data_IF_748597833839
#
_entry.id   IF_748597833839
#
_cell.length_a   1.000
_cell.length_b   1.000
_cell.length_c   1.000
_cell.angle_alpha   90.00
_cell.angle_beta   90.00
_cell.angle_gamma   90.00
#
_symmetry.space_group_name_H-M   'P 1'
#
loop_
_entity.id
_entity.type
_entity.pdbx_description
1 polymer ?
#
# COMPACT_ATOMS: atom_id res chain seq x y z
N UNK A 1 15.25 20.77 4.76
CA UNK A 1 15.31 20.68 6.07
C UNK A 1 13.53 20.71 6.61
N UNK A 2 13.14 21.64 7.04
CA UNK A 2 11.56 21.64 7.08
C UNK A 2 10.17 20.81 6.36
N UNK A 3 11.22 20.31 4.93
CA UNK A 3 10.32 19.62 4.47
C UNK A 3 9.75 18.27 4.83
N UNK A 4 11.46 17.92 5.10
CA UNK A 4 11.81 16.16 5.58
C UNK A 4 10.52 15.94 6.62
N UNK A 5 10.79 16.96 8.26
CA UNK A 5 10.14 17.16 9.34
C UNK A 5 8.22 17.27 9.02
N UNK A 6 7.79 17.50 7.89
CA UNK A 6 6.41 17.63 7.83
C UNK A 6 6.50 16.50 6.79
N UNK A 7 7.30 16.18 6.15
CA UNK A 7 6.93 14.48 5.46
C UNK A 7 7.17 13.50 6.63
N UNK A 8 7.74 13.34 7.43
CA UNK A 8 8.05 12.26 8.56
C UNK A 8 6.51 12.87 9.47
N UNK A 9 6.21 13.60 9.69
CA UNK A 9 4.96 13.75 10.61
C UNK A 9 3.35 13.34 9.53
N UNK A 10 3.07 13.50 8.47
CA UNK A 10 2.34 12.94 7.53
C UNK A 10 2.53 11.31 7.40
N UNK A 11 3.48 10.85 7.46
CA UNK A 11 4.27 10.02 7.37
C UNK A 11 3.44 8.60 8.25
N UNK A 12 3.30 9.29 9.79
CA UNK A 12 2.60 8.71 10.82
C UNK A 12 1.45 7.86 10.90
N UNK A 13 0.51 9.19 10.61
CA UNK A 13 -0.82 8.22 10.35
C UNK A 13 -1.04 7.47 9.51
N UNK A 14 -0.22 7.66 8.01
CA UNK A 14 -0.59 7.15 6.70
C UNK A 14 0.22 5.11 7.46
N UNK A 15 1.53 5.29 8.26
CA UNK A 15 1.80 3.81 8.44
C UNK A 15 1.04 3.37 9.37
N UNK A 16 0.28 3.89 9.80
CA UNK A 16 -0.65 3.60 11.16
C UNK A 16 -2.25 3.32 10.50
N UNK A 17 -2.39 3.59 8.89
CA UNK A 17 -3.48 2.97 8.43
C UNK A 17 -3.33 1.97 7.70
N UNK A 18 -1.86 1.91 7.18
CA UNK A 18 -1.35 0.62 6.46
C UNK A 18 -1.44 -0.29 7.24
N UNK A 19 -0.61 -0.44 8.34
CA UNK A 19 -0.79 -1.39 9.30
C UNK A 19 -1.92 -2.19 9.75
N UNK A 20 -2.98 -1.03 10.10
CA UNK A 20 -4.36 -1.41 10.00
C UNK A 20 -4.95 -2.17 8.56
N UNK A 21 -4.61 -1.44 7.80
CA UNK A 21 -5.08 -2.57 6.65
C UNK A 21 -4.72 -3.42 6.27
N UNK A 22 -3.51 -3.66 6.55
CA UNK A 22 -2.73 -5.25 6.55
C UNK A 22 -3.26 -6.62 7.71
N UNK A 23 -3.63 -5.76 9.12
CA UNK A 23 -3.80 -6.78 10.17
C UNK A 23 -5.49 -6.77 10.18
N UNK A 24 -6.32 -5.67 9.89
CA UNK A 24 -7.60 -5.93 9.74
C UNK A 24 -8.30 -5.64 8.27
N UNK A 25 -7.92 -6.13 7.49
CA UNK A 25 -8.44 -5.86 5.80
C UNK A 25 -9.78 -5.37 5.75
N UNK A 26 -10.63 -6.24 6.50
CA UNK A 26 -12.04 -5.97 6.42
C UNK A 26 -12.64 -4.92 6.92
N UNK A 27 -11.96 -4.55 7.79
CA UNK A 27 -12.46 -2.94 8.53
C UNK A 27 -12.04 -1.92 8.17
N UNK A 28 -10.50 -2.50 7.49
CA UNK A 28 -10.40 -1.02 6.62
C UNK A 28 -10.50 -0.54 5.17
N UNK A 29 -11.05 -2.22 4.87
CA UNK A 29 -11.97 -1.65 3.11
C UNK A 29 -13.42 -0.56 3.60
N UNK A 30 -14.24 -1.08 4.82
CA UNK A 30 -15.48 -0.39 5.35
C UNK A 30 -15.20 0.95 5.97
N UNK A 31 -13.95 1.43 6.42
CA UNK A 31 -13.41 2.73 6.47
C UNK A 31 -13.47 3.76 5.49
N UNK A 32 -15.06 4.89 6.25
CA UNK A 32 -15.26 5.46 5.17
C UNK A 32 -16.51 5.42 4.52
N UNK A 33 -17.22 4.01 4.45
CA UNK A 33 -17.71 3.70 3.24
C UNK A 33 -18.46 2.66 4.02
N UNK A 34 -18.75 2.66 5.02
CA UNK A 34 -19.95 1.48 6.25
C UNK A 34 -21.18 2.14 5.43
N UNK A 35 -21.52 3.21 5.73
CA UNK A 35 -22.72 4.21 5.68
C UNK A 35 -23.69 3.85 4.38
N UNK A 36 -22.73 3.44 3.07
CA UNK A 36 -23.53 2.52 1.52
C UNK A 36 -23.99 1.56 1.99
N UNK A 37 -23.65 0.92 2.75
CA UNK A 37 -24.52 -0.82 3.00
C UNK A 37 -25.67 -0.88 3.75
N UNK A 38 -26.62 -1.64 3.35
CA UNK A 38 -27.55 -1.57 4.22
C UNK A 38 -27.15 -2.39 5.30
N UNK A 39 -26.32 -3.79 5.10
CA UNK A 39 -25.67 -4.72 6.04
C UNK A 39 -24.02 -4.84 5.44
N UNK A 40 -23.39 -5.67 6.52
CA UNK A 40 -21.80 -5.73 6.92
C UNK A 40 -21.48 -6.37 5.61
N UNK A 41 -20.74 -5.96 4.27
CA UNK A 41 -20.58 -6.57 3.26
C UNK A 41 -19.43 -7.80 3.28
N UNK A 42 -19.93 -8.99 2.84
CA UNK A 42 -18.60 -9.74 3.08
C UNK A 42 -17.65 -10.12 1.59
N UNK A 43 -16.81 -9.62 2.09
CA UNK A 43 -15.90 -9.62 1.03
C UNK A 43 -15.12 -10.71 0.52
N UNK A 44 -14.43 -11.39 -0.24
CA UNK A 44 -13.80 -12.34 -1.47
C UNK A 44 -12.64 -12.35 -0.95
N UNK A 45 -12.07 -13.52 -0.53
CA UNK A 45 -10.60 -13.94 -0.01
C UNK A 45 -9.68 -13.02 -0.85
N UNK A 46 -10.19 -12.96 -2.16
CA UNK A 46 -8.97 -12.08 -3.04
C UNK A 46 -9.04 -10.60 -3.10
N UNK A 47 -9.82 -9.99 -2.85
CA UNK A 47 -10.19 -8.89 -2.04
C UNK A 47 -9.11 -8.57 -0.72
N UNK A 48 -9.31 -9.37 -0.24
CA UNK A 48 -8.58 -9.25 1.25
C UNK A 48 -7.05 -9.83 1.01
N UNK A 49 -6.76 -10.41 0.18
CA UNK A 49 -5.60 -10.69 -0.25
C UNK A 49 -4.58 -9.98 -1.35
N UNK A 50 -5.06 -8.87 -1.97
CA UNK A 50 -5.20 -7.80 -2.33
C UNK A 50 -5.06 -6.67 -1.93
N UNK A 51 -6.03 -6.28 -0.46
CA UNK A 51 -5.59 -5.28 0.73
C UNK A 51 -4.44 -5.37 1.20
N UNK A 52 -4.52 -6.98 1.56
CA UNK A 52 -2.84 -7.28 2.81
C UNK A 52 -2.13 -6.96 1.40
N UNK A 53 -1.68 -7.46 0.41
CA UNK A 53 -0.30 -7.24 -0.52
C UNK A 53 -0.46 -5.56 -1.02
N UNK A 54 -1.51 -4.61 -1.28
CA UNK A 54 -1.32 -3.72 -1.71
C UNK A 54 -0.73 -2.72 -0.51
N UNK A 55 -1.34 -3.00 0.99
CA UNK A 55 -0.54 -2.57 2.31
C UNK A 55 0.95 -2.57 2.46
N UNK A 56 1.17 -4.06 2.01
CA UNK A 56 2.71 -4.44 2.89
C UNK A 56 3.39 -3.40 1.57
N UNK A 57 3.11 -3.49 -0.32
CA UNK A 57 3.83 -2.86 -0.87
C UNK A 57 3.85 -1.46 -0.41
N UNK A 58 3.17 -0.92 -0.16
CA UNK A 58 3.12 1.04 0.08
C UNK A 58 3.85 0.68 1.27
N UNK A 59 3.97 -0.06 2.05
CA UNK A 59 4.90 -0.38 3.11
C UNK A 59 6.54 -0.49 3.14
N UNK A 60 6.75 -1.06 1.80
CA UNK A 60 8.01 -0.98 1.24
C UNK A 60 8.18 -0.27 0.26
N UNK A 61 7.23 0.56 -0.18
CA UNK A 61 7.67 1.28 -1.07
C UNK A 61 8.19 2.71 -1.20
N UNK A 62 7.22 2.98 -0.17
CA UNK A 62 7.37 4.61 0.70
C UNK A 62 8.97 4.73 1.05
N UNK A 63 9.53 3.77 2.03
CA UNK A 63 10.88 3.97 2.33
C UNK A 63 11.77 3.85 1.45
N UNK A 64 11.22 2.79 0.35
CA UNK A 64 12.26 2.99 -0.93
C UNK A 64 12.40 4.75 -1.84
N UNK A 65 10.95 5.24 -2.01
CA UNK A 65 10.85 6.29 -2.59
C UNK A 65 11.89 7.52 -1.72
N UNK A 66 11.33 7.58 -0.34
CA UNK A 66 11.67 8.66 0.22
C UNK A 66 13.55 8.19 0.13
N UNK A 67 14.49 7.22 0.36
CA UNK A 67 15.73 7.13 0.16
C UNK A 67 16.40 7.47 -1.04
N UNK A 68 15.22 6.87 -2.10
CA UNK A 68 16.19 7.46 -3.49
C UNK A 68 15.78 8.82 -3.81
N UNK A 69 14.89 9.65 -2.86
CA UNK A 69 14.84 10.94 -3.08
C UNK A 69 16.17 11.48 -2.41
N UNK A 70 16.36 10.93 -1.49
CA UNK A 70 17.79 11.29 -0.66
C UNK A 70 19.19 11.14 -1.29
N UNK A 71 19.45 10.22 -2.35
CA UNK A 71 20.52 9.82 -2.29
C UNK A 71 21.08 10.65 -3.83
N UNK A 72 20.14 11.13 -4.77
CA UNK A 72 20.33 12.23 -5.96
C UNK A 72 21.02 11.92 -7.01
N UNK A 73 21.01 10.14 -7.28
CA UNK A 73 21.51 9.69 -8.09
C UNK A 73 20.65 9.63 -9.49
N UNK A 74 21.60 8.72 -10.55
CA UNK A 74 20.87 8.18 -11.59
C UNK A 74 20.13 6.69 -11.78
N UNK A 75 19.77 6.02 -9.98
CA UNK A 75 19.38 5.19 -9.76
C UNK A 75 17.93 5.22 -9.49
N UNK A 76 17.03 7.08 -9.32
CA UNK A 76 16.28 7.14 -8.70
C UNK A 76 15.19 7.03 -10.19
N UNK A 77 15.41 6.64 -11.29
CA UNK A 77 14.38 6.34 -12.03
C UNK A 77 14.35 4.73 -12.22
N UNK A 78 15.35 3.81 -11.35
CA UNK A 78 15.39 2.71 -11.76
C UNK A 78 14.66 1.74 -10.39
N UNK A 79 14.47 2.46 -9.62
CA UNK A 79 13.88 2.09 -7.97
C UNK A 79 12.24 1.54 -8.17
N UNK A 80 11.92 3.24 -8.55
CA UNK A 80 9.90 2.99 -9.30
C UNK A 80 9.94 1.85 -10.34
N UNK A 81 10.70 2.18 -11.14
CA UNK A 81 10.54 0.99 -12.46
C UNK A 81 10.27 -0.34 -11.57
N UNK A 82 11.52 -1.05 -10.98
CA UNK A 82 11.24 -2.19 -10.64
C UNK A 82 10.03 -2.30 -9.50
N UNK A 83 9.75 -1.42 -9.21
CA UNK A 83 8.83 -1.39 -7.94
C UNK A 83 7.54 -1.79 -8.21
N UNK A 84 7.36 -1.09 -9.43
CA UNK A 84 6.31 -0.73 -10.72
C UNK A 84 5.96 -2.35 -11.16
N UNK A 85 7.08 -2.96 -11.53
CA UNK A 85 7.25 -4.34 -12.02
C UNK A 85 6.89 -5.13 -11.11
N UNK A 86 7.31 -5.20 -9.62
CA UNK A 86 7.06 -6.26 -8.76
C UNK A 86 5.87 -5.96 -8.39
N UNK A 87 5.14 -5.05 -8.34
CA UNK A 87 3.84 -4.51 -7.79
C UNK A 87 2.68 -5.10 -8.93
N UNK A 88 3.09 -4.78 -10.31
CA UNK A 88 2.42 -5.46 -11.39
C UNK A 88 2.39 -7.16 -11.54
N UNK A 89 3.78 -7.77 -11.37
CA UNK A 89 3.49 -9.08 -11.20
C UNK A 89 2.59 -9.71 -9.99
N UNK A 90 3.15 -9.08 -8.98
CA UNK A 90 1.98 -9.32 -7.51
C UNK A 90 0.83 -9.01 -7.78
N UNK A 91 0.55 -8.53 -8.36
CA UNK A 91 -1.17 -8.75 -8.73
C UNK A 91 -1.68 -9.80 -9.21
N UNK A 92 -0.85 -9.41 -10.72
CA UNK A 92 -1.39 -10.84 -11.55
C UNK A 92 -1.30 -11.91 -11.15
N UNK A 93 -0.40 -12.24 -9.79
CA UNK A 93 -0.37 -13.29 -9.11
C UNK A 93 -2.08 -13.71 -8.18
N UNK A 94 -1.96 -12.87 -7.84
CA UNK A 94 -3.53 -12.56 -7.04
C UNK A 94 -4.28 -12.88 -7.69
N UNK A 95 -4.64 -12.37 -9.18
CA UNK A 95 -5.26 -12.22 -10.07
C UNK A 95 -5.84 -13.57 -10.87
N UNK A 96 -4.54 -13.80 -11.39
CA UNK A 96 -3.90 -15.82 -11.75
C UNK A 96 -4.23 -16.88 -11.03
N UNK A 97 -4.39 -16.65 -9.70
CA UNK A 97 -4.78 -17.86 -8.68
C UNK A 97 -6.17 -18.00 -9.11
N UNK A 98 -6.93 -18.26 -10.01
CA UNK A 98 -7.70 -18.43 -10.41
C UNK A 98 -8.04 -20.27 -11.33
N UNK A 99 -6.61 -20.50 -10.87
CA UNK A 99 -7.18 -22.25 -11.38
C UNK A 99 -6.74 -23.41 -10.30
#
# INVERSE_FOLDING_TARGET
MAGLIVTIIILIPVYIILIWSYVEPEESMLFGERWMYQEDPEFSTRSIQFRKFTSLMLMIGIPLFIIGILIEKMIYWLVPAIFIVVFVIGVLKILAEDD
#
